data_IF_520531767466
#
_entry.id   IF_520531767466
#
_cell.length_a   1.000
_cell.length_b   1.000
_cell.length_c   1.000
_cell.angle_alpha   90.00
_cell.angle_beta   90.00
_cell.angle_gamma   90.00
#
_symmetry.space_group_name_H-M   'P 1'
#
loop_
_entity.id
_entity.type
_entity.pdbx_description
1 polymer ?
#
# COMPACT_ATOMS: atom_id res chain seq x y z
N UNK A 1 -13.97 50.65 -5.61
CA UNK A 1 -13.10 49.74 -4.42
C UNK A 1 -12.57 48.46 -4.64
N UNK A 2 -11.47 48.40 -5.18
CA UNK A 2 -10.91 47.00 -5.43
C UNK A 2 -11.09 45.82 -4.27
N UNK A 3 -12.02 44.85 -4.62
CA UNK A 3 -12.35 43.79 -3.64
C UNK A 3 -10.53 42.95 -3.03
N UNK A 4 -9.99 43.46 -2.34
CA UNK A 4 -8.90 42.84 -1.85
C UNK A 4 -9.07 41.75 -1.04
N UNK A 5 -9.70 40.60 -1.50
CA UNK A 5 -9.70 39.56 -0.32
C UNK A 5 -9.19 38.26 -1.40
N UNK A 6 -8.13 38.06 -1.51
CA UNK A 6 -7.33 37.17 -1.96
C UNK A 6 -6.62 37.17 -0.23
N UNK A 7 -7.69 35.47 -0.23
CA UNK A 7 -7.21 34.56 1.39
C UNK A 7 -6.89 33.25 0.64
N UNK A 8 -5.29 33.18 1.03
CA UNK A 8 -4.99 31.82 0.83
C UNK A 8 -6.04 30.85 1.64
N UNK A 9 -6.93 30.05 1.14
CA UNK A 9 -7.38 29.26 2.07
C UNK A 9 -6.59 27.31 1.26
N UNK A 10 -5.36 27.16 1.82
CA UNK A 10 -4.56 26.11 1.82
C UNK A 10 -5.65 24.54 2.31
N UNK A 11 -5.26 23.77 1.50
CA UNK A 11 -5.92 22.30 1.72
C UNK A 11 -5.83 22.14 3.39
N UNK A 12 -6.90 21.91 3.53
CA UNK A 12 -7.03 21.56 5.12
C UNK A 12 -6.67 19.67 5.53
N UNK A 13 -5.33 19.53 5.72
CA UNK A 13 -4.73 18.21 5.42
C UNK A 13 -5.18 17.75 7.22
N UNK A 14 -5.03 16.66 7.32
CA UNK A 14 -5.11 16.54 8.78
C UNK A 14 -4.62 14.22 8.73
N UNK A 15 -3.73 14.18 9.84
CA UNK A 15 -3.28 12.67 9.55
C UNK A 15 -3.94 11.94 11.11
N UNK A 16 -4.32 10.98 10.56
CA UNK A 16 -4.63 10.21 12.22
C UNK A 16 -3.73 8.94 12.16
N UNK A 17 -3.26 8.74 13.11
CA UNK A 17 -2.05 7.55 13.66
C UNK A 17 -3.09 6.80 14.40
N UNK A 18 -3.26 5.67 13.99
CA UNK A 18 -4.16 4.43 14.37
C UNK A 18 -3.46 3.78 15.23
N UNK A 19 -3.81 3.41 16.20
CA UNK A 19 -2.91 2.19 17.25
C UNK A 19 -1.22 2.08 17.11
N UNK A 20 -0.56 1.58 18.09
CA UNK A 20 0.58 2.11 18.03
C UNK A 20 1.26 2.16 17.26
N UNK A 21 1.54 1.48 16.22
CA UNK A 21 2.36 1.93 14.67
C UNK A 21 1.92 3.22 14.18
N UNK A 22 0.92 3.34 14.15
CA UNK A 22 0.43 4.88 13.63
C UNK A 22 0.43 5.56 14.66
N UNK A 23 0.56 5.48 15.50
CA UNK A 23 0.95 6.69 16.74
C UNK A 23 2.41 7.28 16.32
N UNK A 24 3.19 6.00 16.54
CA UNK A 24 4.39 5.66 16.01
C UNK A 24 5.26 6.86 15.15
N UNK A 25 4.34 6.48 13.71
CA UNK A 25 4.51 7.69 12.50
C UNK A 25 4.21 8.52 12.69
N UNK A 26 3.19 8.78 13.53
CA UNK A 26 3.03 10.71 13.55
C UNK A 26 3.57 11.34 14.95
N UNK A 27 4.30 10.41 15.42
CA UNK A 27 5.52 11.23 16.62
C UNK A 27 6.22 11.48 15.57
N UNK A 28 7.03 10.66 14.63
CA UNK A 28 8.01 10.91 13.52
C UNK A 28 7.49 11.69 12.91
N UNK A 29 6.97 12.22 12.24
CA UNK A 29 5.99 13.09 11.20
C UNK A 29 6.33 14.92 12.28
N UNK A 30 5.56 14.22 13.06
CA UNK A 30 6.01 15.61 14.18
C UNK A 30 7.03 16.17 14.71
N UNK A 31 8.43 14.85 14.67
CA UNK A 31 9.78 15.65 15.03
C UNK A 31 10.42 16.37 13.92
N UNK A 32 9.18 15.96 12.73
CA UNK A 32 10.40 15.72 11.27
C UNK A 32 9.77 17.05 11.02
N UNK A 33 8.52 17.65 11.68
CA UNK A 33 8.60 19.22 11.39
C UNK A 33 7.67 19.40 9.96
N UNK A 34 6.92 18.53 9.56
CA UNK A 34 5.81 18.57 8.21
C UNK A 34 5.21 19.43 8.58
N UNK A 35 5.04 20.48 7.33
CA UNK A 35 4.46 21.43 7.24
C UNK A 35 2.81 21.39 6.55
N UNK A 36 1.97 22.12 7.49
CA UNK A 36 0.71 22.55 6.78
C UNK A 36 -0.63 21.26 6.99
N UNK A 37 0.49 20.00 8.28
CA UNK A 37 -0.63 18.89 8.22
C UNK A 37 -1.05 19.39 9.96
N UNK A 38 -2.33 18.94 10.13
CA UNK A 38 -2.71 18.47 12.08
C UNK A 38 -2.42 16.59 11.87
N UNK A 39 -1.98 16.92 13.07
CA UNK A 39 -1.56 15.34 13.60
C UNK A 39 -2.28 14.53 14.58
N UNK A 40 -2.87 14.02 14.43
CA UNK A 40 -3.81 13.23 15.07
C UNK A 40 -3.85 11.99 15.64
N UNK A 41 -3.40 11.32 17.01
CA UNK A 41 -3.04 10.19 17.62
C UNK A 41 -4.39 9.38 18.27
N UNK A 42 -4.55 8.08 18.15
CA UNK A 42 -5.62 7.95 18.60
C UNK A 42 -5.24 6.01 18.94
N UNK A 43 -5.77 5.72 20.19
CA UNK A 43 -5.22 4.57 20.49
C UNK A 43 -6.01 4.16 21.61
N UNK A 44 -6.39 3.06 21.83
CA UNK A 44 -6.88 2.52 23.06
C UNK A 44 -6.27 2.20 24.47
N UNK A 45 -4.65 2.06 24.35
CA UNK A 45 -3.49 2.17 25.50
C UNK A 45 -3.34 3.56 25.69
N UNK A 46 -3.73 3.98 26.75
CA UNK A 46 -3.44 5.19 27.52
C UNK A 46 -2.12 5.73 27.60
N UNK A 47 -1.05 4.32 27.90
CA UNK A 47 0.28 4.70 28.34
C UNK A 47 0.72 4.77 26.82
N UNK A 48 0.73 4.36 25.98
CA UNK A 48 0.83 4.22 24.64
C UNK A 48 0.67 5.88 24.19
N UNK A 49 -0.72 6.26 24.58
CA UNK A 49 -1.34 7.33 23.98
C UNK A 49 -0.27 8.19 24.66
N UNK A 50 -0.36 8.65 26.38
CA UNK A 50 0.56 9.56 26.84
C UNK A 50 2.01 10.10 26.17
N UNK A 51 3.06 9.05 25.64
CA UNK A 51 4.15 9.08 25.42
C UNK A 51 3.83 9.62 24.24
N UNK A 52 3.06 9.67 23.28
CA UNK A 52 3.04 10.22 21.90
C UNK A 52 3.13 11.48 21.43
N UNK A 53 3.90 12.58 20.66
CA UNK A 53 4.04 13.23 20.53
C UNK A 53 3.17 14.19 19.71
N UNK A 54 1.81 14.14 18.91
CA UNK A 54 0.87 14.14 18.38
C UNK A 54 0.32 15.78 19.42
N UNK A 55 -0.31 16.63 18.61
CA UNK A 55 -0.77 17.44 19.17
C UNK A 55 -2.13 17.52 19.66
N UNK A 56 -3.05 16.72 18.91
CA UNK A 56 -4.03 16.21 19.21
C UNK A 56 -4.09 14.38 19.76
N UNK A 57 -4.42 13.82 20.71
CA UNK A 57 -4.47 12.70 21.16
C UNK A 57 -6.24 12.20 21.79
N UNK A 58 -6.84 11.09 20.90
CA UNK A 58 -7.78 10.71 21.54
C UNK A 58 -7.36 8.99 21.92
N UNK A 59 -8.12 9.16 23.27
CA UNK A 59 -8.11 7.80 23.81
C UNK A 59 -9.29 6.61 23.22
N UNK A 60 -9.28 6.10 22.55
CA UNK A 60 -10.53 4.99 21.61
C UNK A 60 -10.88 4.17 22.88
N UNK A 61 -12.49 4.05 22.78
CA UNK A 61 -13.46 3.01 23.68
C UNK A 61 -12.72 3.28 25.70
N UNK A 62 -12.78 4.17 26.05
CA UNK A 62 -12.80 4.39 27.34
C UNK A 62 -13.40 3.75 28.31
N UNK A 63 -14.66 2.65 28.32
CA UNK A 63 -14.85 2.16 28.62
C UNK A 63 -14.94 0.88 28.50
N UNK A 64 -14.37 0.57 27.32
CA UNK A 64 -14.73 -0.87 26.47
C UNK A 64 -12.87 -1.52 26.92
N UNK A 65 -12.55 -0.30 26.96
CA UNK A 65 -10.61 -0.82 27.20
C UNK A 65 -10.62 -0.37 28.23
N UNK A 66 -10.60 0.41 29.90
CA UNK A 66 -10.56 0.75 30.33
C UNK A 66 -8.48 1.37 30.13
N UNK A 67 -8.82 1.95 28.80
CA UNK A 67 -7.29 2.47 28.28
C UNK A 67 -5.76 1.38 28.78
N UNK A 68 -6.62 0.02 28.74
CA UNK A 68 -5.33 -0.96 28.55
C UNK A 68 -5.25 -1.54 27.38
N UNK A 69 -5.46 -0.90 26.34
CA UNK A 69 -5.67 -1.62 24.79
C UNK A 69 -6.39 -2.43 24.66
N UNK A 70 -6.60 -2.46 22.93
CA UNK A 70 -7.17 -4.15 22.48
C UNK A 70 -6.55 -5.17 22.58
N UNK A 71 -5.39 -5.57 22.73
CA UNK A 71 -4.90 -7.07 23.32
C UNK A 71 -4.74 -8.33 22.32
N UNK A 72 -4.45 -6.99 21.22
CA UNK A 72 -4.57 -8.10 19.82
C UNK A 72 -5.65 -8.46 19.15
N UNK A 73 -6.92 -8.01 19.75
CA UNK A 73 -8.40 -8.36 19.16
C UNK A 73 -9.25 -6.78 18.49
N UNK A 74 -8.84 -7.36 17.30
CA UNK A 74 -9.29 -6.39 16.00
C UNK A 74 -10.37 -5.91 16.14
N UNK A 75 -11.40 -6.52 16.63
CA UNK A 75 -12.69 -6.74 16.88
C UNK A 75 -13.09 -5.66 18.25
N UNK A 76 -12.53 -5.87 19.55
CA UNK A 76 -11.94 -5.05 20.48
C UNK A 76 -11.94 -3.62 20.04
N UNK A 77 -10.60 -3.64 18.85
CA UNK A 77 -10.04 -2.13 18.45
C UNK A 77 -11.49 -1.67 18.06
N UNK A 78 -12.00 -2.14 16.94
CA UNK A 78 -13.27 -1.62 16.00
C UNK A 78 -14.66 -1.72 16.83
N UNK A 79 -14.89 -1.62 18.45
CA UNK A 79 -15.87 -1.29 18.93
C UNK A 79 -15.51 -0.16 19.95
N UNK A 80 -14.07 -0.35 20.13
CA UNK A 80 -13.76 1.12 20.99
C UNK A 80 -13.82 2.32 19.91
N UNK A 81 -13.60 1.94 18.33
CA UNK A 81 -14.07 3.10 17.52
C UNK A 81 -15.13 3.30 17.64
N UNK A 82 -15.49 2.73 17.60
CA UNK A 82 -16.97 3.25 17.35
C UNK A 82 -18.39 3.97 18.53
N UNK A 83 -17.11 3.49 19.91
CA UNK A 83 -17.31 3.91 21.14
C UNK A 83 -17.53 5.54 20.41
N UNK A 84 -15.95 5.68 20.21
CA UNK A 84 -15.70 6.92 19.99
C UNK A 84 -15.80 7.53 18.97
N UNK A 85 -17.03 6.96 18.12
CA UNK A 85 -17.29 7.71 16.66
C UNK A 85 -17.43 8.92 16.71
N UNK A 86 -18.09 9.95 17.75
CA UNK A 86 -18.70 10.96 17.56
C UNK A 86 -17.47 12.04 17.58
N UNK A 87 -16.62 11.94 18.12
CA UNK A 87 -15.28 12.22 18.61
C UNK A 87 -14.23 12.95 17.55
N UNK A 88 -14.15 11.00 16.63
CA UNK A 88 -13.51 10.78 15.33
C UNK A 88 -14.42 11.67 14.63
N UNK A 89 -15.87 12.23 13.63
CA UNK A 89 -16.30 12.72 13.26
C UNK A 89 -16.30 14.08 13.18
N UNK A 90 -16.19 14.71 14.69
CA UNK A 90 -15.56 16.15 14.94
C UNK A 90 -14.37 16.28 14.46
N UNK A 91 -13.57 15.41 14.65
CA UNK A 91 -12.15 15.57 13.95
C UNK A 91 -11.87 15.41 12.68
N UNK A 92 -12.24 15.02 12.11
CA UNK A 92 -12.48 15.01 10.38
C UNK A 92 -13.31 15.82 10.12
N UNK A 93 -14.14 16.57 10.71
CA UNK A 93 -14.92 17.93 10.08
C UNK A 93 -14.28 19.04 9.36
N UNK A 94 -14.51 19.60 8.10
CA UNK A 94 -13.50 20.64 7.43
C UNK A 94 -12.69 20.48 7.12
N UNK A 95 -12.05 18.93 6.82
CA UNK A 95 -10.93 18.38 6.20
C UNK A 95 -11.09 18.15 5.01
N UNK A 96 -10.31 18.67 3.95
CA UNK A 96 -10.34 18.57 2.36
C UNK A 96 -9.25 17.25 1.97
N UNK A 97 -8.72 16.99 3.02
CA UNK A 97 -7.71 15.42 3.09
C UNK A 97 -7.95 15.16 4.25
N UNK A 98 -7.34 13.38 4.34
CA UNK A 98 -7.42 12.75 5.62
C UNK A 98 -6.77 11.94 5.54
N UNK A 99 -5.50 11.56 5.79
CA UNK A 99 -4.79 10.53 6.08
C UNK A 99 -4.86 10.03 7.35
N UNK A 100 -4.97 8.10 6.76
CA UNK A 100 -4.79 7.56 7.89
C UNK A 100 -3.68 6.53 7.93
N UNK A 101 -3.13 6.49 8.66
CA UNK A 101 -1.78 5.69 8.97
C UNK A 101 -2.04 4.61 10.16
N UNK A 102 -1.53 3.41 9.85
CA UNK A 102 -1.86 2.25 10.55
C UNK A 102 -0.98 1.12 10.37
N UNK A 103 -0.57 0.42 11.71
CA UNK A 103 -0.02 -0.68 11.49
C UNK A 103 -0.60 -2.05 11.87
N UNK A 104 -1.15 -2.89 10.49
CA UNK A 104 -2.13 -3.89 10.19
C UNK A 104 -1.49 -4.76 11.37
N UNK A 105 -2.81 -5.78 11.84
CA UNK A 105 -2.17 -7.13 12.67
C UNK A 105 -2.74 -6.67 13.80
N UNK A 106 -2.60 -6.21 14.93
CA UNK A 106 -2.95 -5.70 15.94
C UNK A 106 -4.03 -5.35 16.15
N UNK A 107 -4.96 -5.08 17.23
CA UNK A 107 -6.29 -4.65 17.79
C UNK A 107 -6.40 -3.59 17.55
N UNK A 108 -5.79 -2.23 18.02
CA UNK A 108 -6.31 -0.92 18.08
C UNK A 108 -6.14 -0.73 16.07
N UNK A 109 -5.34 -0.48 15.45
CA UNK A 109 -4.74 0.01 14.30
C UNK A 109 -5.71 -0.85 13.43
N UNK A 110 -5.87 -2.32 13.31
CA UNK A 110 -6.63 -2.31 12.41
C UNK A 110 -8.22 -2.54 12.47
N UNK A 111 -8.89 -2.25 13.79
CA UNK A 111 -9.64 -2.02 14.25
C UNK A 111 -10.49 -0.89 14.18
N UNK A 112 -9.44 0.07 14.16
CA UNK A 112 -10.07 1.68 14.22
C UNK A 112 -9.70 2.17 12.62
N UNK A 113 -8.95 1.92 12.29
CA UNK A 113 -8.60 2.56 11.08
C UNK A 113 -9.63 2.63 9.75
N UNK A 114 -10.41 1.10 9.50
CA UNK A 114 -11.52 1.42 8.75
C UNK A 114 -12.68 2.92 9.38
N UNK A 115 -12.81 2.54 11.06
CA UNK A 115 -13.95 3.23 11.26
C UNK A 115 -13.59 4.73 11.08
N UNK A 116 -12.24 5.35 11.03
CA UNK A 116 -11.56 6.67 10.58
C UNK A 116 -11.83 7.35 9.64
N UNK A 117 -11.76 6.21 8.90
CA UNK A 117 -11.61 6.50 6.92
C UNK A 117 -13.08 6.52 6.57
N UNK A 118 -13.97 5.98 7.21
CA UNK A 118 -15.14 5.88 6.88
C UNK A 118 -15.69 7.21 7.53
N UNK A 119 -15.36 7.69 8.21
CA UNK A 119 -16.20 9.13 8.78
C UNK A 119 -15.70 10.36 8.23
N UNK A 120 -14.46 10.06 7.87
CA UNK A 120 -13.47 10.94 6.59
C UNK A 120 -14.07 11.13 5.46
N UNK A 121 -14.63 9.61 4.82
CA UNK A 121 -14.36 9.81 2.91
C UNK A 121 -16.32 10.46 3.43
N UNK A 122 -17.10 9.99 4.32
CA UNK A 122 -18.46 10.80 4.45
C UNK A 122 -18.22 12.18 4.68
N UNK A 123 -17.27 12.48 5.26
CA UNK A 123 -17.32 14.38 5.93
C UNK A 123 -16.94 14.74 4.18
N UNK A 124 -16.50 13.98 3.25
CA UNK A 124 -16.21 14.79 2.00
C UNK A 124 -14.33 14.88 1.43
N UNK A 125 -14.09 14.91 2.44
CA UNK A 125 -12.65 14.58 2.50
C UNK A 125 -12.05 13.48 1.42
N UNK A 126 -11.01 13.86 0.67
CA UNK A 126 -10.04 13.25 0.13
C UNK A 126 -8.93 12.35 1.09
N UNK A 127 -9.92 10.62 1.04
CA UNK A 127 -9.47 9.59 2.31
C UNK A 127 -8.38 9.07 1.64
N UNK A 128 -6.92 8.60 1.79
CA UNK A 128 -5.91 8.06 1.61
C UNK A 128 -5.68 7.44 2.94
N UNK A 129 -5.41 6.06 3.05
CA UNK A 129 -4.94 5.56 3.59
C UNK A 129 -3.46 4.53 3.45
N UNK A 130 -2.28 4.97 4.31
CA UNK A 130 -1.39 4.72 4.24
C UNK A 130 -0.86 3.56 5.62
N UNK A 131 -0.99 2.01 5.13
CA UNK A 131 -1.01 1.06 6.06
C UNK A 131 0.37 -0.25 5.57
N UNK A 132 0.55 -0.63 6.74
CA UNK A 132 2.04 -1.57 7.05
C UNK A 132 0.95 -2.79 7.15
N UNK A 133 1.60 -3.94 6.33
CA UNK A 133 1.16 -5.89 6.48
C UNK A 133 2.56 -5.84 7.94
N UNK A 134 2.05 -6.76 9.06
CA UNK A 134 3.63 -7.19 9.57
C UNK A 134 4.81 -8.04 8.53
N UNK A 135 5.52 -8.14 9.81
CA UNK A 135 6.95 -9.20 9.23
C UNK A 135 6.34 -10.47 9.14
N UNK A 136 6.50 -11.46 8.83
CA UNK A 136 6.25 -12.74 8.41
C UNK A 136 7.00 -13.29 9.99
N UNK A 137 7.81 -12.62 10.37
CA UNK A 137 8.20 -13.39 11.68
C UNK A 137 7.19 -13.13 12.60
N UNK A 138 6.01 -12.18 12.98
CA UNK A 138 5.54 -11.77 13.70
C UNK A 138 4.28 -13.15 13.81
N UNK A 139 3.79 -13.51 13.00
CA UNK A 139 3.26 -15.26 13.05
C UNK A 139 1.93 -14.85 12.06
N UNK A 140 1.45 -16.11 11.43
CA UNK A 140 0.33 -16.17 10.40
C UNK A 140 -0.98 -15.53 11.13
N UNK A 141 -1.02 -14.76 12.39
CA UNK A 141 -1.99 -15.13 13.12
C UNK A 141 -2.39 -13.38 12.43
N UNK A 142 -1.34 -12.98 12.45
CA UNK A 142 -1.00 -11.08 13.30
C UNK A 142 -1.12 -11.39 11.18
N UNK A 143 -0.77 -11.77 10.28
CA UNK A 143 -0.92 -11.69 9.06
C UNK A 143 -2.78 -11.75 8.28
N UNK A 144 -3.18 -12.67 9.13
CA UNK A 144 -4.79 -13.20 8.82
C UNK A 144 -5.39 -11.80 9.49
N UNK A 145 -5.25 -11.18 10.25
CA UNK A 145 -5.92 -9.83 10.92
C UNK A 145 -5.62 -8.97 10.25
N UNK A 146 -4.08 -8.76 9.45
CA UNK A 146 -4.10 -7.62 8.62
C UNK A 146 -4.52 -8.13 7.40
N UNK A 147 -4.94 -8.76 6.47
CA UNK A 147 -5.46 -8.94 5.98
C UNK A 147 -7.26 -9.06 5.16
N UNK A 148 -7.52 -9.05 6.58
CA UNK A 148 -9.27 -8.59 7.19
C UNK A 148 -9.49 -7.47 7.66
N UNK A 149 -8.41 -7.01 8.28
CA UNK A 149 -8.56 -5.04 8.07
C UNK A 149 -8.15 -4.68 6.88
N UNK A 150 -7.42 -4.98 5.83
CA UNK A 150 -7.00 -3.99 5.22
C UNK A 150 -8.43 -4.41 4.28
N UNK A 151 -8.95 -5.30 3.72
CA UNK A 151 -10.10 -5.76 3.18
C UNK A 151 -11.22 -4.75 3.58
N UNK A 152 -11.39 -4.27 4.75
CA UNK A 152 -12.70 -3.88 5.76
C UNK A 152 -12.72 -2.31 5.31
N UNK A 153 -10.70 -2.12 4.93
CA UNK A 153 -10.30 -0.77 4.94
C UNK A 153 -10.58 -0.27 3.13
N UNK A 154 -10.55 -0.93 2.44
CA UNK A 154 -10.40 -0.87 1.13
C UNK A 154 -11.75 -0.29 0.36
N UNK A 155 -12.97 -0.36 1.14
CA UNK A 155 -14.45 0.02 0.60
C UNK A 155 -14.35 1.70 1.64
N UNK A 156 -13.39 1.59 1.83
CA UNK A 156 -14.10 3.61 3.38
C UNK A 156 -13.21 4.43 2.77
N UNK A 157 -11.77 3.90 2.01
CA UNK A 157 -10.88 4.71 1.29
C UNK A 157 -11.08 5.29 0.43
N UNK A 158 -10.43 6.09 -0.39
CA UNK A 158 -10.43 6.32 -1.70
C UNK A 158 -9.02 5.98 -2.43
N UNK A 159 -8.18 6.25 -1.70
CA UNK A 159 -6.80 4.78 -1.73
C UNK A 159 -6.03 4.69 -0.85
N UNK A 160 -5.75 3.36 -1.21
CA UNK A 160 -5.12 2.57 -0.11
C UNK A 160 -3.74 1.93 -0.40
N UNK A 161 -2.28 2.73 0.49
CA UNK A 161 -1.26 2.24 -0.08
C UNK A 161 -0.74 1.38 0.92
N UNK A 162 -0.35 -0.22 0.72
CA UNK A 162 -0.18 -0.89 1.26
C UNK A 162 1.28 -1.12 1.11
N UNK A 163 2.46 -1.42 2.61
CA UNK A 163 3.50 -1.51 2.74
C UNK A 163 3.90 -2.92 3.24
N UNK A 164 3.98 -3.76 2.59
CA UNK A 164 4.52 -4.93 2.93
C UNK A 164 5.91 -4.88 3.84
N UNK A 165 6.04 -4.85 5.00
CA UNK A 165 7.10 -4.80 6.07
C UNK A 165 8.02 -5.33 5.52
N UNK A 166 7.82 -7.19 5.13
CA UNK A 166 8.43 -8.07 4.14
C UNK A 166 9.70 -7.67 3.21
N UNK A 167 9.15 -6.39 2.77
CA UNK A 167 9.89 -6.09 1.57
C UNK A 167 11.17 -5.40 2.19
N UNK A 168 10.39 -4.67 3.61
CA UNK A 168 12.14 -3.89 4.45
C UNK A 168 13.11 -4.76 4.72
N UNK A 169 12.79 -5.97 4.69
CA UNK A 169 13.67 -7.10 5.06
C UNK A 169 15.11 -7.16 3.82
N UNK A 170 14.58 -6.90 2.63
CA UNK A 170 15.45 -7.23 1.62
C UNK A 170 16.41 -5.93 1.68
N UNK A 171 16.22 -4.81 2.14
CA UNK A 171 16.94 -3.31 2.76
C UNK A 171 17.79 -3.55 3.94
N UNK A 172 17.77 -4.69 4.52
CA UNK A 172 18.22 -5.22 6.08
C UNK A 172 19.75 -5.72 5.74
N UNK A 173 20.79 -5.77 6.41
CA UNK A 173 21.37 -6.30 6.38
C UNK A 173 21.75 -7.33 7.55
N UNK A 174 22.36 -8.26 7.68
CA UNK A 174 21.72 -9.55 8.78
C UNK A 174 22.15 -9.16 10.46
N UNK A 175 22.58 -8.03 10.41
CA UNK A 175 23.03 -7.39 12.00
C UNK A 175 22.12 -6.37 12.07
N UNK A 176 20.37 -6.34 11.36
CA UNK A 176 20.01 -5.33 11.64
C UNK A 176 19.14 -5.59 13.30
N UNK A 177 18.56 -5.11 13.90
CA UNK A 177 18.42 -5.57 15.25
C UNK A 177 16.66 -5.74 14.80
N UNK A 178 15.73 -6.01 15.69
CA UNK A 178 14.14 -5.75 15.18
C UNK A 178 13.67 -4.59 15.80
N UNK A 179 14.05 -4.23 16.21
CA UNK A 179 13.66 -2.29 16.67
C UNK A 179 14.09 -1.33 15.75
N UNK A 180 15.33 -1.89 15.05
CA UNK A 180 15.64 -0.92 13.70
C UNK A 180 14.98 -1.13 12.64
N UNK A 181 14.59 -2.77 12.51
CA UNK A 181 13.58 -3.14 11.43
C UNK A 181 11.98 -2.18 11.52
N UNK A 182 11.36 -2.64 12.75
CA UNK A 182 9.94 -1.94 13.25
C UNK A 182 10.15 0.17 13.14
N UNK A 183 11.44 1.08 12.87
CA UNK A 183 11.55 1.80 12.86
C UNK A 183 11.73 2.15 11.15
N UNK A 184 12.45 1.52 10.55
CA UNK A 184 12.03 1.50 9.50
C UNK A 184 10.76 1.28 8.60
N UNK A 185 9.79 0.73 9.36
CA UNK A 185 8.39 0.65 8.87
C UNK A 185 7.71 1.84 9.23
N UNK A 186 7.89 2.65 10.20
CA UNK A 186 7.65 3.76 10.75
C UNK A 186 8.04 4.91 9.63
N UNK A 187 9.18 4.70 9.38
CA UNK A 187 9.81 5.46 8.30
C UNK A 187 8.88 5.45 7.60
N UNK A 188 8.75 4.17 6.75
CA UNK A 188 8.02 4.29 5.04
C UNK A 188 6.74 4.69 5.37
N UNK A 189 6.03 4.22 6.14
CA UNK A 189 4.67 5.51 6.46
C UNK A 189 4.77 7.01 6.80
N UNK A 190 5.39 7.29 7.49
CA UNK A 190 6.25 8.49 7.25
C UNK A 190 6.39 9.28 5.89
N UNK A 191 7.23 8.19 5.24
CA UNK A 191 7.61 9.05 4.32
C UNK A 191 6.27 8.81 3.27
N UNK A 192 5.30 8.06 3.40
CA UNK A 192 3.89 8.00 2.36
C UNK A 192 3.09 9.04 2.58
N UNK A 193 3.25 9.94 3.99
CA UNK A 193 2.52 10.85 4.24
C UNK A 193 3.02 12.36 4.03
N UNK A 194 4.47 11.91 3.94
CA UNK A 194 5.22 13.59 3.56
C UNK A 194 5.03 13.46 2.51
N UNK A 195 5.36 12.55 1.42
CA UNK A 195 5.67 12.56 -0.05
C UNK A 195 4.42 13.44 -0.64
N UNK A 196 2.66 12.79 -0.22
CA UNK A 196 1.59 13.14 -0.56
C UNK A 196 1.68 14.74 -0.25
N UNK A 197 1.65 15.12 0.99
CA UNK A 197 1.31 16.07 1.86
C UNK A 197 1.81 17.32 1.19
N UNK A 198 3.42 17.25 0.74
CA UNK A 198 4.47 18.20 0.42
C UNK A 198 4.07 18.77 -0.83
N UNK A 199 3.54 17.54 -1.79
CA UNK A 199 3.33 18.33 -2.90
C UNK A 199 2.23 19.31 -3.29
N UNK A 200 1.67 19.50 -1.82
CA UNK A 200 0.51 20.35 -1.55
C UNK A 200 0.97 21.47 -0.59
N UNK A 201 1.65 21.15 0.17
CA UNK A 201 1.62 22.43 1.21
C UNK A 201 3.13 22.75 1.17
N UNK A 202 4.27 22.56 0.55
CA UNK A 202 5.03 23.30 0.14
C UNK A 202 5.14 23.87 -1.32
N UNK A 203 5.57 24.86 -1.18
CA UNK A 203 5.57 25.87 -2.92
C UNK A 203 6.67 25.42 -3.20
N UNK A 204 6.86 24.72 -4.48
CA UNK A 204 7.78 23.72 -5.72
C UNK A 204 7.76 24.91 -6.61
N UNK A 205 8.91 24.64 -7.71
CA UNK A 205 8.77 25.74 -8.86
C UNK A 205 7.73 24.94 -9.62
N UNK A 206 7.14 24.27 -9.89
CA UNK A 206 6.30 23.36 -10.55
C UNK A 206 5.43 23.04 -9.26
N UNK A 207 4.03 23.66 -9.13
CA UNK A 207 3.44 23.13 -7.75
C UNK A 207 1.83 22.35 -8.56
N UNK A 208 1.57 21.19 -8.06
CA UNK A 208 0.63 20.83 -8.19
C UNK A 208 -0.56 21.16 -7.26
N UNK A 209 -1.86 21.58 -8.07
CA UNK A 209 -2.94 21.77 -7.56
C UNK A 209 -3.75 20.42 -6.62
N UNK A 210 -4.51 21.00 -5.66
CA UNK A 210 -5.28 19.75 -4.98
C UNK A 210 -6.32 18.91 -5.89
N UNK A 211 -6.62 19.66 -6.55
CA UNK A 211 -7.78 19.02 -7.84
C UNK A 211 -7.12 17.80 -8.83
N UNK A 212 -5.26 18.07 -9.22
CA UNK A 212 -5.12 17.00 -9.58
C UNK A 212 -4.63 16.20 -9.26
N UNK A 213 -4.22 16.28 -7.56
CA UNK A 213 -3.65 15.02 -6.43
C UNK A 213 -5.26 14.32 -6.68
N UNK A 214 -6.71 15.04 -6.05
CA UNK A 214 -7.54 14.34 -6.20
C UNK A 214 -8.32 13.95 -7.59
N UNK A 215 -7.83 14.01 -8.94
CA UNK A 215 -8.55 13.32 -9.97
C UNK A 215 -7.62 11.97 -10.27
N UNK A 216 -6.29 11.98 -9.65
CA UNK A 216 -5.10 10.61 -9.78
C UNK A 216 -6.22 9.62 -8.35
N UNK A 217 -6.13 9.94 -6.87
CA UNK A 217 -6.43 9.33 -5.77
C UNK A 217 -7.97 9.23 -4.94
N UNK A 218 -8.69 9.73 -6.08
CA UNK A 218 -10.28 9.60 -5.71
C UNK A 218 -10.45 8.35 -5.84
N UNK A 219 -11.46 7.55 -5.51
CA UNK A 219 -11.87 6.26 -5.76
C UNK A 219 -10.56 5.25 -6.72
N UNK A 220 -9.33 6.12 -6.09
CA UNK A 220 -8.39 5.03 -7.67
C UNK A 220 -7.93 3.67 -6.60
N UNK A 221 -8.52 3.04 -5.35
CA UNK A 221 -8.24 1.71 -4.96
C UNK A 221 -7.05 1.24 -4.49
N UNK A 222 -6.14 0.19 -4.39
CA UNK A 222 -4.75 0.04 -4.80
C UNK A 222 -3.77 0.64 -5.08
N UNK A 223 -3.11 1.25 -4.08
CA UNK A 223 -2.02 1.94 -5.32
C UNK A 223 -0.70 1.58 -3.99
N UNK A 224 0.62 1.49 -4.38
CA UNK A 224 1.58 1.30 -4.01
C UNK A 224 2.77 2.67 -4.31
N UNK A 225 3.43 2.81 -3.33
CA UNK A 225 4.62 4.18 -2.88
C UNK A 225 5.97 3.38 -3.28
N UNK A 226 6.94 4.06 -4.34
CA UNK A 226 8.22 3.72 -4.62
C UNK A 226 9.27 5.04 -4.06
N UNK A 227 9.90 5.19 -3.50
CA UNK A 227 11.23 6.26 -3.80
C UNK A 227 12.22 5.99 -4.44
N UNK A 228 12.94 6.69 -5.38
CA UNK A 228 14.60 6.41 -6.04
C UNK A 228 14.98 7.97 -5.31
N UNK A 229 16.89 7.46 -4.86
CA UNK A 229 17.08 8.84 -5.12
C UNK A 229 18.81 8.41 -6.24
N UNK A 230 18.86 9.41 -6.34
CA UNK A 230 19.85 9.46 -7.72
C UNK A 230 20.93 10.70 -7.41
N UNK A 231 22.50 10.50 -7.53
CA UNK A 231 23.40 11.76 -7.28
C UNK A 231 24.10 11.56 -8.66
N UNK A 232 25.06 12.89 -8.86
CA UNK A 232 26.00 12.90 -9.94
C UNK A 232 25.13 13.07 -11.14
N UNK A 233 25.91 12.84 -12.60
CA UNK A 233 25.22 13.55 -13.84
C UNK A 233 24.24 13.06 -14.43
N UNK A 234 23.88 11.96 -13.95
CA UNK A 234 22.37 11.45 -14.48
C UNK A 234 21.15 11.41 -13.52
N UNK A 235 21.94 11.80 -12.22
CA UNK A 235 20.58 11.97 -11.28
C UNK A 235 19.08 11.52 -11.09
N UNK A 236 18.52 12.45 -12.38
CA UNK A 236 17.27 12.31 -11.95
C UNK A 236 16.50 10.80 -12.54
N UNK A 237 17.40 10.72 -14.21
CA UNK A 237 17.21 8.96 -14.15
C UNK A 237 17.10 8.09 -13.16
N UNK A 238 18.51 8.64 -12.66
CA UNK A 238 18.88 6.77 -11.84
C UNK A 238 18.00 7.08 -10.51
N UNK A 239 17.44 8.29 -10.45
CA UNK A 239 16.48 8.46 -9.30
C UNK A 239 15.29 7.62 -9.61
N UNK A 240 14.44 7.79 -11.00
CA UNK A 240 13.28 7.52 -11.58
C UNK A 240 13.58 5.99 -11.70
N UNK A 241 14.48 5.77 -12.38
CA UNK A 241 14.76 3.70 -12.31
C UNK A 241 15.16 3.07 -11.01
N UNK A 242 15.74 4.01 -9.69
CA UNK A 242 15.63 3.10 -8.65
C UNK A 242 14.35 3.71 -8.47
N UNK A 243 13.13 4.02 -8.25
CA UNK A 243 12.05 4.17 -7.99
C UNK A 243 10.82 2.87 -8.53
N UNK A 244 11.56 2.77 -9.36
CA UNK A 244 10.34 1.70 -10.59
C UNK A 244 11.17 0.01 -10.09
N UNK A 245 12.17 0.05 -9.94
CA UNK A 245 13.34 -0.94 -9.40
C UNK A 245 12.75 -1.13 -8.12
N UNK A 246 12.02 -0.41 -7.09
CA UNK A 246 11.73 -0.08 -5.61
C UNK A 246 10.93 -1.80 -5.18
N UNK A 247 11.62 -2.65 -4.31
CA UNK A 247 11.24 -3.79 -3.25
C UNK A 247 9.33 -3.24 -3.08
N UNK A 248 8.84 -1.87 -2.72
CA UNK A 248 7.62 -1.59 -2.49
C UNK A 248 6.98 -1.67 -3.58
N UNK A 249 7.39 -2.10 -4.75
CA UNK A 249 6.25 -2.11 -5.59
C UNK A 249 5.94 -4.01 -5.76
N UNK A 250 4.98 -4.19 -5.05
CA UNK A 250 4.30 -5.74 -5.46
C UNK A 250 4.40 -5.95 -6.75
N UNK A 251 3.73 -5.05 -7.45
CA UNK A 251 3.20 -5.30 -9.02
C UNK A 251 4.10 -4.39 -9.72
N UNK A 252 4.10 -5.31 -11.22
CA UNK A 252 4.74 -4.24 -12.00
C UNK A 252 3.96 -2.83 -12.68
N UNK A 253 4.17 -1.92 -12.19
CA UNK A 253 4.03 -0.20 -13.04
C UNK A 253 3.24 -0.57 -13.98
N UNK A 254 3.67 -1.36 -14.77
CA UNK A 254 3.29 -1.27 -15.97
C UNK A 254 0.87 -1.35 -16.28
N UNK A 255 0.43 -1.86 -15.62
CA UNK A 255 -0.71 -1.83 -15.07
C UNK A 255 -1.47 -0.91 -14.40
N UNK A 256 -1.03 0.75 -13.96
CA UNK A 256 -1.09 1.77 -13.22
C UNK A 256 -1.75 2.81 -14.38
N UNK A 257 -3.01 2.83 -14.10
CA UNK A 257 -3.63 4.00 -14.74
C UNK A 257 -3.90 5.30 -14.28
N UNK A 258 -3.33 5.01 -13.30
CA UNK A 258 -2.94 6.72 -12.50
C UNK A 258 -1.73 6.81 -11.95
N UNK A 259 -0.56 7.53 -12.36
CA UNK A 259 0.62 7.96 -11.81
C UNK A 259 0.98 9.57 -11.51
N UNK A 260 1.26 9.70 -9.91
CA UNK A 260 1.66 10.83 -9.42
C UNK A 260 3.41 10.82 -9.57
N UNK A 261 4.15 11.57 -9.52
CA UNK A 261 5.20 11.54 -9.03
C UNK A 261 5.56 12.95 -8.97
N UNK A 262 6.52 13.11 -7.67
CA UNK A 262 7.17 14.13 -7.36
C UNK A 262 8.59 13.88 -7.21
N UNK A 263 9.24 15.58 -8.04
CA UNK A 263 10.75 15.49 -8.44
C UNK A 263 11.43 16.69 -7.19
N UNK A 264 12.34 16.01 -5.90
CA UNK A 264 12.78 17.16 -4.74
C UNK A 264 14.30 17.25 -5.34
N UNK A 265 15.03 18.51 -5.53
CA UNK A 265 16.12 17.98 -5.63
C UNK A 265 16.68 19.78 -5.29
N UNK A 266 17.92 19.92 -5.51
CA UNK A 266 18.88 21.27 -5.56
C UNK A 266 17.87 22.46 -5.92
N UNK A 267 18.46 23.47 -6.12
CA UNK A 267 17.35 24.68 -7.10
C UNK A 267 18.43 24.49 -8.44
N UNK A 268 19.38 23.89 -8.80
CA UNK A 268 20.05 23.82 -9.92
C UNK A 268 19.77 22.33 -10.30
N UNK A 269 18.38 21.94 -10.47
CA UNK A 269 17.62 21.19 -10.84
C UNK A 269 17.01 21.65 -12.24
N UNK A 270 17.41 21.30 -13.71
CA UNK A 270 17.45 21.41 -14.79
C UNK A 270 15.71 20.88 -15.03
N UNK A 271 15.22 21.46 -16.02
CA UNK A 271 13.95 21.09 -16.70
C UNK A 271 14.47 19.74 -17.70
N UNK A 272 15.54 19.95 -18.07
CA UNK A 272 16.12 18.60 -18.97
C UNK A 272 15.77 17.34 -17.97
N UNK A 273 16.45 17.50 -17.05
CA UNK A 273 16.39 16.34 -16.16
C UNK A 273 15.02 15.36 -15.54
N UNK A 274 14.24 17.06 -15.11
CA UNK A 274 12.84 16.32 -15.40
C UNK A 274 12.36 16.03 -16.49
N UNK A 275 12.74 16.32 -16.95
CA UNK A 275 11.91 15.57 -18.28
C UNK A 275 12.61 13.88 -19.02
N UNK A 276 13.79 14.01 -18.31
CA UNK A 276 14.66 12.63 -18.69
C UNK A 276 13.74 11.62 -17.98
N UNK A 277 14.04 11.93 -16.60
CA UNK A 277 13.09 11.24 -15.54
C UNK A 277 11.47 10.81 -15.92
N UNK A 278 10.60 11.79 -16.15
CA UNK A 278 9.29 11.60 -16.45
C UNK A 278 9.47 10.74 -17.65
N UNK A 279 10.11 10.92 -18.82
CA UNK A 279 10.22 9.84 -20.28
C UNK A 279 10.62 8.09 -19.25
N UNK A 280 11.78 8.22 -18.87
CA UNK A 280 12.01 6.65 -18.02
C UNK A 280 10.54 6.42 -17.65
N UNK A 281 9.67 7.33 -16.79
CA UNK A 281 8.29 6.35 -15.76
C UNK A 281 7.44 6.16 -16.86
N UNK A 282 7.03 7.08 -17.84
CA UNK A 282 6.24 7.17 -18.88
C UNK A 282 6.27 6.16 -19.66
N UNK A 283 7.09 5.32 -19.91
CA UNK A 283 7.94 3.96 -20.81
C UNK A 283 7.68 3.08 -19.81
N UNK A 284 7.06 3.23 -18.71
CA UNK A 284 7.22 1.98 -17.27
C UNK A 284 6.10 1.83 -17.61
N UNK A 285 5.02 2.71 -17.47
CA UNK A 285 3.11 2.42 -17.14
C UNK A 285 2.55 2.90 -18.26
N UNK A 286 1.74 2.05 -18.13
CA UNK A 286 -0.09 2.17 -19.35
C UNK A 286 0.49 3.70 -20.27
N UNK A 287 0.48 3.38 -21.56
CA UNK A 287 0.56 4.29 -22.30
C UNK A 287 -0.76 5.47 -22.55
N UNK A 288 -1.99 4.76 -21.52
CA UNK A 288 -2.84 5.99 -21.48
C UNK A 288 -2.99 6.24 -20.07
N UNK A 289 -2.31 6.22 -19.17
CA UNK A 289 -1.98 6.46 -17.90
C UNK A 289 -2.18 7.83 -18.05
N UNK A 290 -3.01 8.46 -16.77
CA UNK A 290 -2.75 9.42 -16.25
C UNK A 290 -1.45 10.20 -15.67
N UNK A 291 -0.58 10.79 -15.94
CA UNK A 291 0.30 10.92 -15.17
C UNK A 291 0.70 12.60 -14.96
N UNK A 292 0.94 12.58 -13.33
CA UNK A 292 1.18 13.94 -12.76
C UNK A 292 2.14 14.14 -12.47
N UNK A 293 2.81 15.51 -12.05
CA UNK A 293 3.90 15.60 -12.00
C UNK A 293 4.45 16.92 -11.22
N UNK A 294 4.77 17.01 -10.10
CA UNK A 294 5.41 18.02 -8.90
C UNK A 294 7.00 18.02 -9.23
N UNK A 295 7.18 19.48 -9.13
CA UNK A 295 9.29 19.51 -8.72
C UNK A 295 9.43 20.88 -7.68
N UNK A 296 9.67 20.07 -6.68
CA UNK A 296 10.51 20.45 -5.51
C UNK A 296 11.34 20.83 -5.02
N UNK A 297 11.74 22.20 -4.44
CA UNK A 297 13.61 22.29 -4.62
C UNK A 297 13.85 22.58 -2.73
N UNK A 298 14.87 21.30 -2.38
CA UNK A 298 15.24 21.11 -0.58
C UNK A 298 16.55 21.69 -1.28
N UNK A 299 16.79 22.93 -0.60
CA UNK A 299 18.74 23.68 -0.36
C UNK A 299 18.92 22.68 0.55
N UNK A 300 18.82 21.47 1.51
CA UNK A 300 19.59 20.83 2.47
C UNK A 300 19.94 18.99 1.73
N UNK A 301 19.66 19.26 0.81
CA UNK A 301 19.82 17.84 -0.31
C UNK A 301 21.29 17.78 -0.96
N UNK A 302 21.43 18.91 -0.87
CA UNK A 302 23.22 19.31 -1.63
C UNK A 302 23.25 18.80 -3.36
N UNK A 303 23.76 17.99 -3.86
CA UNK A 303 23.44 17.18 -5.42
C UNK A 303 22.48 16.29 -5.61
N UNK A 304 21.90 15.53 -4.50
CA UNK A 304 20.82 14.63 -4.82
C UNK A 304 19.75 15.13 -5.52
N UNK A 305 19.17 13.96 -5.71
CA UNK A 305 17.74 13.96 -6.62
C UNK A 305 16.99 12.97 -6.17
N UNK A 306 15.50 13.21 -4.98
CA UNK A 306 14.90 12.28 -4.89
C UNK A 306 13.58 12.35 -5.85
N UNK A 307 13.04 11.13 -6.77
CA UNK A 307 12.04 10.80 -6.60
C UNK A 307 10.86 10.04 -5.83
N UNK A 308 9.77 10.24 -5.68
CA UNK A 308 8.75 9.74 -5.42
C UNK A 308 7.35 9.37 -6.28
N UNK A 309 7.28 8.24 -6.16
CA UNK A 309 6.29 7.46 -7.33
C UNK A 309 5.35 6.76 -6.59
N UNK A 310 3.82 7.51 -7.08
CA UNK A 310 2.66 7.08 -6.33
C UNK A 310 1.89 6.02 -7.70
N UNK A 311 1.54 5.34 -7.28
CA UNK A 311 1.10 4.49 -8.73
C UNK A 311 -0.34 4.01 -8.54
N UNK A 312 -1.28 4.34 -8.83
CA UNK A 312 -2.59 3.91 -8.32
C UNK A 312 -3.79 3.22 -10.09
N UNK A 313 -4.60 2.60 -9.56
CA UNK A 313 -5.80 2.14 -10.02
C UNK A 313 -5.08 1.35 -11.77
N UNK A 314 -4.09 0.13 -10.43
CA UNK A 314 -3.96 -1.70 -11.44
C UNK A 314 -5.33 -1.85 -11.12
N UNK A 315 -5.67 -2.82 -12.49
CA UNK A 315 -6.26 -3.50 -13.00
C UNK A 315 -5.79 -4.97 -11.68
N UNK A 316 -6.38 -4.92 -11.01
CA UNK A 316 -6.80 -6.26 -9.73
C UNK A 316 -7.25 -7.52 -10.67
N UNK A 317 -6.49 -7.67 -11.98
CA UNK A 317 -7.09 -8.98 -12.55
C UNK A 317 -6.90 -9.89 -11.15
N UNK A 318 -8.19 -10.48 -10.57
CA UNK A 318 -8.04 -11.46 -9.36
C UNK A 318 -7.21 -12.81 -9.75
N UNK A 319 -5.76 -12.58 -9.70
CA UNK A 319 -5.59 -13.63 -9.32
C UNK A 319 -6.08 -15.11 -8.71
N UNK A 320 -7.03 -14.56 -7.95
CA UNK A 320 -7.87 -15.72 -7.20
C UNK A 320 -9.27 -16.10 -7.57
N UNK A 321 -9.11 -16.35 -9.19
CA UNK A 321 -9.67 -16.56 -10.09
C UNK A 321 -9.42 -17.85 -10.87
N UNK A 322 -9.01 -18.78 -10.95
CA UNK A 322 -8.61 -19.67 -11.52
C UNK A 322 -7.95 -21.09 -10.95
N UNK A 323 -9.23 -21.90 -10.29
CA UNK A 323 -8.48 -22.77 -9.24
C UNK A 323 -10.09 -23.61 -9.02
N UNK A 324 -10.74 -23.08 -8.85
CA UNK A 324 -12.17 -23.70 -7.89
C UNK A 324 -13.48 -23.59 -8.56
N UNK A 325 -13.59 -23.78 -10.16
CA UNK A 325 -14.61 -24.16 -10.99
C UNK A 325 -14.26 -25.38 -11.24
N UNK A 326 -12.90 -26.02 -11.17
CA UNK A 326 -13.00 -27.81 -11.82
C UNK A 326 -13.09 -28.37 -10.57
N UNK A 327 -13.12 -27.69 -9.36
CA UNK A 327 -12.56 -28.97 -8.22
C UNK A 327 -14.18 -29.00 -7.60
N UNK A 328 -14.80 -27.77 -7.42
CA UNK A 328 -16.36 -27.81 -7.30
C UNK A 328 -17.34 -28.51 -7.82
N UNK A 329 -16.92 -28.46 -9.82
CA UNK A 329 -17.45 -29.10 -10.42
C UNK A 329 -17.39 -31.03 -9.95
N UNK A 330 -16.00 -31.39 -9.63
CA UNK A 330 -15.85 -32.81 -9.52
C UNK A 330 -16.41 -33.12 -7.77
N UNK A 331 -16.96 -32.13 -7.30
CA UNK A 331 -17.56 -32.67 -5.85
C UNK A 331 -19.04 -32.93 -5.50
N UNK A 332 -19.44 -32.33 -6.96
CA UNK A 332 -20.82 -32.63 -7.28
C UNK A 332 -21.40 -34.44 -7.29
N UNK A 333 -20.44 -34.84 -7.39
CA UNK A 333 -20.87 -36.67 -7.73
C UNK A 333 -20.62 -37.36 -6.82
N UNK A 334 -19.98 -37.29 -5.42
CA UNK A 334 -20.13 -38.64 -4.71
C UNK A 334 -21.34 -38.27 -3.41
N UNK A 335 -22.65 -38.96 -3.70
CA UNK A 335 -23.44 -39.23 -2.67
C UNK A 335 -23.04 -40.59 -2.09
N UNK A 336 -22.52 -40.58 -1.10
CA UNK A 336 -22.24 -41.22 0.61
C UNK A 336 -21.13 -40.74 1.24
N UNK A 337 -21.24 -41.16 2.98
CA UNK A 337 -20.48 -40.47 4.09
C UNK A 337 -19.70 -41.37 4.46
N UNK A 338 -19.63 -42.36 3.40
CA UNK A 338 -18.84 -43.76 4.57
C UNK A 338 -17.28 -43.71 3.82
N UNK A 339 -16.52 -43.09 3.19
CA UNK A 339 -15.32 -43.29 2.68
C UNK A 339 -14.13 -42.21 3.24
N UNK A 340 -14.44 -41.35 3.96
CA UNK A 340 -13.95 -40.29 4.64
C UNK A 340 -12.95 -40.75 5.88
N UNK A 341 -12.98 -42.02 6.24
CA UNK A 341 -11.95 -42.55 6.88
C UNK A 341 -10.43 -43.01 6.59
N UNK A 342 -10.11 -43.38 5.51
CA UNK A 342 -9.33 -43.82 5.17
C UNK A 342 -7.58 -42.96 4.86
N UNK A 343 -6.60 -42.54 4.97
CA UNK A 343 -6.15 -42.31 5.01
C UNK A 343 -4.95 -42.06 3.48
N UNK A 344 -5.05 -40.80 2.72
CA UNK A 344 -4.48 -40.47 1.49
C UNK A 344 -3.57 -41.67 0.91
N UNK A 345 -2.67 -42.27 1.61
CA UNK A 345 -2.10 -42.74 0.81
C UNK A 345 -2.31 -44.83 0.49
N UNK A 346 -3.61 -45.01 1.40
CA UNK A 346 -4.00 -46.12 1.19
C UNK A 346 -4.60 -46.45 0.02
N UNK A 347 -5.06 -44.84 -1.08
CA UNK A 347 -6.08 -44.87 -2.29
C UNK A 347 -5.52 -45.56 -3.55
N UNK A 348 -5.80 -46.85 -4.31
CA UNK A 348 -5.09 -47.20 -5.10
C UNK A 348 -5.60 -46.08 -6.69
N UNK A 349 -4.54 -45.86 -7.92
CA UNK A 349 -4.78 -44.83 -8.90
C UNK A 349 -5.87 -45.51 -9.61
N UNK A 350 -7.20 -44.74 -9.84
CA UNK A 350 -7.98 -44.81 -10.66
C UNK A 350 -7.73 -44.37 -12.18
N UNK A 351 -6.89 -44.45 -12.99
CA UNK A 351 -6.72 -43.77 -14.20
C UNK A 351 -6.15 -45.09 -15.16
N UNK A 352 -7.54 -45.98 -15.67
CA UNK A 352 -6.35 -46.36 -16.78
C UNK A 352 -7.48 -46.38 -17.88
N UNK A 353 -7.36 -46.36 -18.74
CA UNK A 353 -9.08 -46.35 -20.05
C UNK A 353 -9.37 -45.41 -20.28
N UNK A 354 -9.12 -44.11 -21.26
CA UNK A 354 -9.76 -44.62 -22.79
C UNK A 354 -8.68 -43.32 -23.60
N UNK A 355 -8.02 -43.76 -24.67
CA UNK A 355 -7.35 -43.11 -26.10
C UNK A 355 -8.18 -44.22 -26.74
N UNK A 356 -8.54 -43.41 -27.77
CA UNK A 356 -9.04 -43.73 -29.23
C UNK A 356 -8.39 -44.87 -29.79
N UNK A 357 -8.40 -46.00 -30.81
CA UNK A 357 -7.44 -46.47 -31.47
C UNK A 357 -7.21 -45.80 -33.04
N UNK A 358 -6.41 -45.77 -33.74
CA UNK A 358 -5.96 -44.79 -34.51
C UNK A 358 -5.83 -45.84 -35.88
N UNK A 359 -6.38 -45.36 -37.05
CA UNK A 359 -6.60 -46.36 -38.12
C UNK A 359 -4.90 -47.45 -38.44
N UNK A 360 -5.28 -48.45 -39.25
CA UNK A 360 -3.81 -49.40 -39.58
C UNK A 360 -3.62 -49.16 -40.71
N UNK A 361 -2.58 -48.93 -41.75
CA UNK A 361 -1.95 -48.84 -43.13
C UNK A 361 -1.59 -49.96 -43.12
N UNK A 362 -2.22 -50.60 -44.68
CA UNK A 362 -2.11 -51.98 -44.98
C UNK A 362 -0.23 -52.46 -45.59
N UNK A 363 -0.09 -53.57 -45.12
CA UNK A 363 1.00 -54.70 -45.37
C UNK A 363 0.44 -54.92 -46.84
N UNK A 364 2.54 -54.22 -47.15
CA UNK A 364 2.37 -55.16 -49.01
C UNK A 364 3.86 -55.95 -48.58
N UNK A 365 4.09 -56.83 -49.07
CA UNK A 365 5.11 -58.41 -49.17
C UNK A 365 6.85 -57.73 -49.61
N UNK A 366 7.48 -58.52 -49.19
CA UNK A 366 8.65 -58.96 -50.14
C UNK A 366 10.30 -58.49 -49.66
N UNK A 367 11.44 -59.08 -49.99
CA UNK A 367 11.71 -60.19 -49.07
C UNK A 367 13.23 -59.80 -48.52
N UNK A 368 13.98 -60.63 -47.94
CA UNK A 368 15.66 -60.27 -47.22
C UNK A 368 16.40 -60.78 -48.46
N UNK A 369 17.86 -59.86 -48.29
CA UNK A 369 19.05 -60.84 -48.90
C UNK A 369 20.32 -59.76 -48.38
N UNK A 370 20.88 -60.35 -47.62
CA UNK A 370 22.53 -60.49 -47.66
C UNK A 370 23.50 -59.64 -48.27
N UNK A 371 24.49 -59.25 -47.65
CA UNK A 371 26.22 -59.15 -48.00
C UNK A 371 26.50 -58.02 -48.88
N UNK A 372 27.63 -57.74 -47.56
CA UNK A 372 29.14 -57.46 -47.91
C UNK A 372 29.46 -56.28 -49.42
N UNK A 373 30.37 -55.56 -48.13
CA UNK A 373 32.02 -54.91 -49.15
C UNK A 373 31.19 -53.94 -49.99
N UNK A 374 32.19 -52.59 -50.06
CA UNK A 374 33.55 -52.03 -49.91
C UNK A 374 33.69 -51.21 -49.53
#
# INVERSE_FOLDING_TARGET
>A
MAKTSYLPNPARIKVFGCGGGGCNAVTRMVREEIQGVEFIALNTDAQALAITEAPVRVQLGERVTRGLGAGGDHTMGQKAAEESRDDIRELVSGSDMVFVTAGMGGGTGTGSAPIVAEEAKKSGALTIAVVTKPFGFEGSHRMKTAKEGISKLLGKVDTLIIIPNDRLLELCDAKTGVDTAFRMADNVLQQGVKAISEVITVPGTINLDFADVKAVMKDAGPAWMSIGRGAGKNRAIDAAREALASPLLDVSVGGARGVLFNVVGPSDLSLYEVNEAAEVIRKAVDPDANIIFGVGSNTNMGNDVHITLIATGFNVATEDGEGDDELTAKLRGIKNEEELDVPSFLRRPLFSQSRQPAPEPSKSNRPPTRSTWR
#
